data_IF_799329822844
#
_entry.id   IF_799329822844
#
_cell.length_a   1.000
_cell.length_b   1.000
_cell.length_c   1.000
_cell.angle_alpha   90.00
_cell.angle_beta   90.00
_cell.angle_gamma   90.00
#
_symmetry.space_group_name_H-M   'P 1'
#
loop_
_entity.id
_entity.type
_entity.pdbx_description
1 polymer ?
#
# COMPACT_ATOMS: atom_id res chain seq x y z
N UNK A 1 11.77 -7.93 -15.89
CA UNK A 1 10.93 -7.12 -16.18
C UNK A 1 11.80 -5.84 -15.71
N UNK A 2 11.94 -4.87 -16.87
CA UNK A 2 12.45 -3.82 -16.51
C UNK A 2 11.90 -2.76 -15.58
N UNK A 3 12.45 -2.32 -14.48
CA UNK A 3 11.76 -1.89 -13.66
C UNK A 3 10.65 -0.43 -14.00
N UNK A 4 9.69 -0.36 -12.94
CA UNK A 4 8.99 0.70 -13.21
C UNK A 4 9.65 2.05 -12.96
N UNK A 5 9.21 3.23 -13.33
CA UNK A 5 10.33 5.10 -13.10
C UNK A 5 8.66 5.76 -12.77
N UNK A 6 9.36 6.84 -12.31
CA UNK A 6 8.10 7.79 -12.52
C UNK A 6 8.24 8.12 -14.08
N UNK A 7 9.48 8.44 -14.48
CA UNK A 7 8.83 8.63 -16.25
C UNK A 7 8.19 7.54 -17.31
N UNK A 8 8.27 6.36 -16.99
CA UNK A 8 7.68 5.19 -17.12
C UNK A 8 6.04 5.06 -16.84
N UNK A 9 5.93 5.31 -15.89
CA UNK A 9 4.46 5.46 -15.23
C UNK A 9 3.55 7.16 -15.76
N UNK A 10 4.19 7.65 -16.08
CA UNK A 10 3.88 8.93 -16.92
C UNK A 10 3.48 8.60 -17.94
N UNK A 11 4.82 7.67 -19.15
CA UNK A 11 4.39 7.58 -20.27
C UNK A 11 3.21 6.17 -20.35
N UNK A 12 3.12 5.41 -19.46
CA UNK A 12 2.10 4.67 -19.84
C UNK A 12 0.28 5.39 -19.73
N UNK A 13 0.38 6.58 -18.66
CA UNK A 13 -0.70 7.21 -19.00
C UNK A 13 -0.81 7.75 -20.16
N UNK A 14 0.23 8.63 -20.84
CA UNK A 14 0.06 9.27 -22.33
C UNK A 14 0.00 7.99 -23.22
N UNK A 15 -0.30 7.34 -22.91
CA UNK A 15 -0.63 5.78 -24.08
C UNK A 15 -2.28 5.28 -23.84
N UNK A 16 -2.37 5.56 -22.59
CA UNK A 16 -3.58 5.13 -21.89
C UNK A 16 -4.03 3.89 -21.26
N UNK A 17 -2.26 3.51 -21.22
CA UNK A 17 -2.04 2.33 -20.50
C UNK A 17 -2.69 2.01 -18.60
N UNK A 18 -3.61 1.56 -18.63
CA UNK A 18 -3.49 1.18 -16.90
C UNK A 18 -2.26 0.65 -16.29
N UNK A 19 -2.32 1.63 -14.78
CA UNK A 19 -0.98 1.72 -13.98
C UNK A 19 -1.84 0.21 -12.75
N UNK A 20 -1.21 -0.80 -12.46
CA UNK A 20 -1.66 -1.77 -11.69
C UNK A 20 -1.17 -1.55 -10.24
N UNK A 21 -1.43 -1.46 -9.31
CA UNK A 21 -0.89 -1.08 -7.81
C UNK A 21 -1.70 -1.82 -6.53
N UNK A 22 -0.33 -2.36 -5.80
CA UNK A 22 -0.60 -3.43 -4.65
C UNK A 22 -0.11 -2.95 -3.61
N UNK A 23 -0.84 -3.18 -2.80
CA UNK A 23 0.04 -3.33 -1.16
C UNK A 23 0.63 -4.56 -1.38
N UNK A 24 1.79 -4.04 0.05
CA UNK A 24 2.41 -5.40 0.05
C UNK A 24 3.44 -4.78 1.39
N UNK A 25 3.90 -6.05 2.37
CA UNK A 25 4.06 -5.82 3.61
C UNK A 25 5.24 -6.29 3.99
N UNK A 26 5.77 -7.33 3.35
CA UNK A 26 6.58 -8.31 4.00
C UNK A 26 7.52 -9.19 2.52
N UNK A 27 8.58 -9.72 2.62
CA UNK A 27 9.19 -10.54 1.76
C UNK A 27 8.57 -11.31 0.47
N UNK A 28 8.10 -12.59 1.53
CA UNK A 28 7.08 -13.30 0.35
C UNK A 28 5.61 -12.62 -0.03
N UNK A 29 4.91 -11.46 0.34
CA UNK A 29 4.19 -10.93 -0.59
C UNK A 29 4.28 -10.06 -1.51
N UNK A 30 5.82 -9.46 -1.45
CA UNK A 30 6.46 -8.77 -2.28
C UNK A 30 6.91 -9.04 -3.48
N UNK A 31 8.06 -10.52 -3.47
CA UNK A 31 8.08 -11.39 -4.20
C UNK A 31 6.98 -11.80 -5.21
N UNK A 32 5.80 -12.36 -4.91
CA UNK A 32 4.42 -12.89 -5.35
C UNK A 32 3.80 -11.42 -6.14
N UNK A 33 3.74 -10.15 -5.67
CA UNK A 33 3.57 -9.28 -6.57
C UNK A 33 4.49 -9.00 -7.39
N UNK A 34 5.80 -8.86 -7.19
CA UNK A 34 6.55 -8.37 -8.39
C UNK A 34 6.32 -10.13 -9.35
N UNK A 35 6.67 -11.02 -9.18
CA UNK A 35 6.08 -12.44 -9.77
C UNK A 35 5.29 -11.91 -10.79
N UNK A 36 4.05 -11.21 -10.33
CA UNK A 36 2.41 -10.97 -11.38
C UNK A 36 2.81 -10.51 -11.80
N UNK A 37 3.76 -9.13 -11.75
CA UNK A 37 4.02 -8.35 -12.94
C UNK A 37 3.84 -6.85 -12.76
N UNK A 38 2.95 -6.48 -11.50
CA UNK A 38 2.45 -5.45 -11.45
C UNK A 38 3.55 -4.21 -11.39
N UNK A 39 3.24 -3.02 -11.37
CA UNK A 39 3.71 -2.24 -11.88
C UNK A 39 4.37 -0.88 -10.91
N UNK A 40 3.24 -1.35 -9.71
CA UNK A 40 3.54 -0.35 -8.16
C UNK A 40 3.37 -1.58 -6.91
N UNK A 41 4.12 -1.65 -5.86
CA UNK A 41 4.30 -1.51 -4.75
C UNK A 41 3.83 -0.62 -3.70
N UNK A 42 2.54 -0.53 -3.03
CA UNK A 42 2.52 0.10 -1.97
C UNK A 42 3.29 0.14 -0.83
N UNK A 43 3.45 -0.06 0.50
CA UNK A 43 4.04 -0.16 1.73
C UNK A 43 3.38 0.90 2.36
N UNK A 44 1.84 0.55 2.66
CA UNK A 44 1.10 2.06 3.26
C UNK A 44 0.69 1.50 4.17
N UNK A 45 0.78 2.59 5.18
CA UNK A 45 0.16 2.75 6.78
C UNK A 45 -1.12 1.83 6.98
N UNK A 46 -2.08 1.27 5.79
CA UNK A 46 -3.03 0.31 5.98
C UNK A 46 -2.31 -1.39 6.69
N UNK A 47 -1.41 -1.08 6.84
CA UNK A 47 -0.75 -2.74 7.54
C UNK A 47 -0.82 -2.15 9.03
N UNK A 48 -1.10 -0.79 9.26
CA UNK A 48 -1.53 -0.51 10.49
C UNK A 48 -2.41 -1.66 11.33
N UNK A 49 -3.82 -1.45 10.92
CA UNK A 49 -5.20 -2.49 10.55
C UNK A 49 -4.83 -3.78 9.87
N UNK A 50 -4.10 -3.66 8.79
CA UNK A 50 -4.49 -5.17 8.15
C UNK A 50 -3.05 -6.52 8.48
N UNK A 51 -2.50 -5.82 9.28
CA UNK A 51 -0.90 -6.51 9.83
C UNK A 51 -0.88 -6.90 11.12
N UNK A 52 -1.17 -5.44 11.65
CA UNK A 52 -0.61 -5.34 13.20
C UNK A 52 -1.72 -5.32 14.03
N UNK A 53 -3.15 -5.27 13.64
CA UNK A 53 -4.03 -5.40 14.06
C UNK A 53 -4.73 -4.21 14.40
N UNK A 54 -4.37 -2.72 14.51
CA UNK A 54 -5.01 -1.69 14.95
C UNK A 54 -6.24 -1.18 14.52
N UNK A 55 -6.73 -0.48 15.24
CA UNK A 55 -8.42 -0.11 14.89
C UNK A 55 -8.10 0.84 13.84
N UNK A 56 -7.21 1.50 14.11
CA UNK A 56 -6.77 2.97 12.60
C UNK A 56 -5.39 2.73 12.22
N UNK A 57 -5.20 3.74 11.28
CA UNK A 57 -3.89 3.66 11.01
C UNK A 57 -3.11 4.92 11.64
N UNK A 58 -3.63 5.58 12.91
CA UNK A 58 -3.05 6.51 13.49
C UNK A 58 -1.69 5.84 14.05
N UNK A 59 -1.76 4.94 15.03
CA UNK A 59 -0.50 4.56 15.90
C UNK A 59 0.46 4.02 14.87
N UNK A 60 0.43 3.65 13.73
CA UNK A 60 1.46 3.33 12.79
C UNK A 60 2.81 4.47 13.02
N UNK A 61 3.96 3.85 13.57
CA UNK A 61 5.35 4.71 13.48
C UNK A 61 5.89 4.84 12.37
N UNK A 62 7.23 5.57 12.38
CA UNK A 62 8.14 5.81 11.36
C UNK A 62 8.58 4.25 11.43
N UNK A 63 8.74 3.78 12.35
CA UNK A 63 9.94 3.10 11.82
C UNK A 63 9.07 1.53 12.13
N UNK A 64 8.39 1.32 12.24
CA UNK A 64 7.31 0.24 11.34
C UNK A 64 7.04 0.61 10.01
N UNK A 65 6.85 1.41 9.38
CA UNK A 65 7.10 1.36 7.82
C UNK A 65 8.51 1.78 7.49
N UNK A 66 9.46 2.37 8.04
CA UNK A 66 10.49 1.71 7.39
C UNK A 66 11.34 -0.22 7.97
N UNK A 67 10.59 -0.36 8.91
CA UNK A 67 10.71 -1.95 9.20
C UNK A 67 10.02 -2.24 7.59
N UNK A 68 8.74 -2.54 7.42
CA UNK A 68 7.89 -3.09 6.50
C UNK A 68 8.70 -2.60 5.10
N UNK A 69 8.73 -1.61 4.79
CA UNK A 69 9.37 -0.97 3.62
C UNK A 69 11.09 -1.47 3.36
N UNK A 70 11.67 -1.99 3.95
CA UNK A 70 12.92 -2.46 4.03
C UNK A 70 12.30 -4.14 4.21
N UNK A 71 11.14 -4.63 4.15
CA UNK A 71 11.35 -5.96 3.98
C UNK A 71 10.49 -6.04 2.23
N UNK A 72 10.45 -5.01 2.05
CA UNK A 72 9.13 -5.45 0.74
C UNK A 72 10.05 -4.77 -0.76
N UNK A 73 11.32 -4.02 -0.52
CA UNK A 73 12.37 -3.84 -1.15
C UNK A 73 13.07 -5.23 -1.13
N UNK A 74 13.61 -5.71 -0.18
CA UNK A 74 14.34 -6.81 -0.71
C UNK A 74 13.67 -8.36 -1.52
N UNK A 75 12.51 -8.51 -1.46
CA UNK A 75 11.47 -8.96 -2.14
C UNK A 75 11.62 -8.96 -3.36
N UNK A 76 10.94 -7.49 -3.69
CA UNK A 76 10.69 -6.91 -4.85
C UNK A 76 12.01 -6.22 -5.32
N UNK A 77 12.68 -6.41 -6.17
CA UNK A 77 13.92 -5.23 -6.70
C UNK A 77 13.39 -4.69 -8.17
N UNK A 78 12.89 -5.49 -8.78
CA UNK A 78 12.17 -4.80 -10.05
C UNK A 78 10.81 -4.45 -10.43
N UNK A 79 10.03 -4.19 -8.66
CA UNK A 79 9.27 -3.45 -8.99
C UNK A 79 8.98 -1.83 -8.47
N UNK A 80 8.40 -0.80 -8.60
CA UNK A 80 8.53 0.34 -8.11
C UNK A 80 7.90 0.53 -6.92
N UNK A 81 8.65 0.97 -5.74
CA UNK A 81 8.06 0.80 -4.27
C UNK A 81 7.97 2.08 -3.68
N UNK A 82 6.65 2.57 -3.69
CA UNK A 82 6.29 3.80 -2.58
C UNK A 82 6.03 3.24 -1.05
N UNK A 83 6.49 4.32 -0.37
CA UNK A 83 6.60 3.71 1.11
C UNK A 83 5.50 5.17 1.66
N UNK A 84 4.60 4.84 2.19
CA UNK A 84 3.71 5.66 3.11
C UNK A 84 4.30 6.20 4.14
N UNK A 85 3.92 8.05 4.11
CA UNK A 85 4.78 9.07 5.63
C UNK A 85 3.37 8.85 6.56
N UNK A 86 3.57 7.81 7.33
CA UNK A 86 2.47 7.77 8.39
C UNK A 86 2.20 9.13 9.30
N UNK A 87 1.11 8.66 10.19
CA UNK A 87 0.27 9.97 10.79
C UNK A 87 1.56 10.76 11.56
N UNK A 88 1.13 12.09 11.68
CA UNK A 88 2.45 12.80 12.43
C UNK A 88 3.86 13.19 11.55
N UNK A 89 4.14 12.39 11.15
CA UNK A 89 5.48 12.41 10.27
C UNK A 89 5.95 13.42 9.54
N UNK A 90 4.97 14.38 8.89
CA UNK A 90 4.81 15.13 8.08
C UNK A 90 4.34 16.40 8.70
N UNK A 91 3.61 16.72 9.71
CA UNK A 91 2.92 17.48 10.54
C UNK A 91 3.87 18.70 11.39
N UNK A 92 4.91 18.10 12.02
CA UNK A 92 5.74 18.98 12.49
C UNK A 92 6.20 20.26 12.08
N UNK A 93 7.39 19.68 11.36
CA UNK A 93 8.34 20.96 10.70
C UNK A 93 8.58 20.17 8.77
N UNK A 94 8.80 21.57 8.16
CA UNK A 94 9.61 20.99 6.96
C UNK A 94 10.89 20.41 7.00
N UNK A 95 11.41 20.58 8.14
CA UNK A 95 13.04 19.72 7.89
C UNK A 95 12.89 18.19 8.66
N UNK A 96 12.10 17.89 9.44
CA UNK A 96 11.39 16.88 10.10
C UNK A 96 10.84 16.09 9.18
N UNK A 97 9.81 16.26 8.13
CA UNK A 97 9.13 15.62 6.70
C UNK A 97 10.12 15.54 6.13
N UNK A 98 10.68 16.41 5.50
CA UNK A 98 12.38 16.01 4.69
C UNK A 98 12.23 14.71 5.05
N UNK A 99 13.22 14.99 6.41
CA UNK A 99 14.35 14.20 7.16
C UNK A 99 13.56 12.25 7.06
N UNK A 100 12.20 12.26 7.70
CA UNK A 100 11.68 11.42 7.72
C UNK A 100 11.10 11.01 5.96
N UNK A 101 10.89 11.72 5.01
CA UNK A 101 10.85 10.91 3.89
C UNK A 101 12.15 10.60 3.43
N UNK A 102 13.03 11.30 3.81
CA UNK A 102 14.63 10.87 3.62
C UNK A 102 15.07 9.07 3.37
N UNK A 103 14.33 8.75 5.03
CA UNK A 103 14.66 7.65 5.90
C UNK A 103 13.91 6.61 4.23
N UNK A 104 13.05 6.63 3.82
CA UNK A 104 12.23 5.51 2.79
C UNK A 104 13.07 5.30 2.23
N UNK A 105 13.86 6.09 1.19
CA UNK A 105 14.64 6.17 0.27
C UNK A 105 15.66 5.91 0.61
N UNK A 106 17.12 6.28 1.55
CA UNK A 106 18.32 5.72 2.30
C UNK A 106 18.24 4.73 3.12
N UNK A 107 17.12 4.17 3.75
CA UNK A 107 17.08 3.34 4.96
C UNK A 107 16.37 2.02 4.23
N UNK A 108 15.46 2.40 3.59
CA UNK A 108 14.28 1.34 2.92
C UNK A 108 14.60 1.13 2.00
N UNK A 109 15.21 1.48 0.75
CA UNK A 109 15.03 1.27 -0.15
C UNK A 109 14.28 1.58 -1.16
N UNK A 110 13.23 2.39 -0.82
CA UNK A 110 11.56 3.05 -1.59
C UNK A 110 12.11 3.65 -2.87
N UNK A 111 11.78 4.11 -3.90
CA UNK A 111 11.47 4.91 -5.17
C UNK A 111 11.12 6.64 -4.58
N UNK A 112 9.96 6.17 -3.85
CA UNK A 112 9.16 7.45 -3.97
C UNK A 112 8.50 7.18 -2.15
N UNK A 113 7.66 8.36 -1.76
CA UNK A 113 6.80 8.74 -1.14
C UNK A 113 5.49 8.71 -1.10
N UNK A 114 4.92 7.75 -0.26
CA UNK A 114 3.12 8.93 -0.46
C UNK A 114 2.50 9.83 1.09
N UNK A 115 2.16 10.58 1.21
CA UNK A 115 1.70 11.30 1.77
C UNK A 115 0.02 11.76 1.65
N UNK A 116 -0.80 11.91 2.46
CA UNK A 116 -1.67 12.63 2.96
C UNK A 116 -2.14 14.03 2.76
N UNK A 117 -3.08 14.23 2.31
CA UNK A 117 -3.59 16.26 2.05
C UNK A 117 -3.77 16.87 1.16
N UNK A 118 -4.28 18.16 0.90
CA UNK A 118 -4.99 18.95 0.04
C UNK A 118 -3.65 19.83 -0.15
N UNK A 119 -4.69 21.15 -0.24
CA UNK A 119 -3.97 22.54 0.04
C UNK A 119 -2.84 22.82 0.99
N UNK A 120 -3.64 22.15 2.52
CA UNK A 120 -2.80 22.68 3.57
C UNK A 120 -1.54 21.47 3.57
N UNK A 121 -0.73 20.89 2.70
CA UNK A 121 0.31 20.29 2.70
C UNK A 121 1.11 20.41 1.47
N UNK A 122 0.48 21.25 0.88
CA UNK A 122 1.36 22.21 -0.46
C UNK A 122 3.07 22.87 -0.15
N UNK A 123 3.04 22.86 0.96
CA UNK A 123 4.44 23.36 1.52
C UNK A 123 5.27 22.44 1.97
N UNK A 124 4.92 21.58 2.68
CA UNK A 124 5.36 20.55 2.77
C UNK A 124 5.94 19.51 1.82
N UNK A 125 5.32 19.42 0.65
CA UNK A 125 5.48 18.72 -0.38
C UNK A 125 6.09 19.57 -1.23
N UNK A 126 6.28 20.74 -1.44
CA UNK A 126 7.25 21.70 -2.29
C UNK A 126 8.61 21.16 -1.48
N UNK A 127 8.86 21.26 -0.18
CA UNK A 127 10.05 20.97 0.35
C UNK A 127 10.47 19.91 0.22
N UNK A 128 9.65 18.32 -0.03
CA UNK A 128 10.33 17.03 -0.10
C UNK A 128 10.64 17.18 -1.62
N UNK A 129 9.40 17.58 -2.22
CA UNK A 129 9.84 17.39 -4.08
C UNK A 129 11.54 18.27 -3.78
N UNK A 130 11.66 18.90 -3.79
CA UNK A 130 12.90 20.07 -3.73
C UNK A 130 14.12 19.56 -3.56
N UNK A 131 13.89 18.51 -2.35
CA UNK A 131 14.96 17.23 -2.17
C UNK A 131 15.20 16.43 -3.25
N UNK A 132 14.53 16.39 -4.13
CA UNK A 132 14.51 15.17 -5.17
C UNK A 132 14.16 14.02 -4.76
N UNK A 133 13.13 13.99 -3.97
CA UNK A 133 12.22 13.26 -3.41
C UNK A 133 10.82 12.91 -4.47
N UNK A 134 11.08 11.75 -4.92
CA UNK A 134 9.05 11.91 -5.75
C UNK A 134 8.32 11.45 -4.72
N UNK A 135 7.20 12.31 -4.54
CA UNK A 135 6.30 12.34 -3.92
C UNK A 135 4.91 11.78 -4.73
N UNK A 136 4.25 10.76 -4.49
CA UNK A 136 2.81 10.45 -4.69
C UNK A 136 1.85 11.35 -3.66
N UNK A 137 0.81 12.14 -3.94
CA UNK A 137 -0.45 12.80 -3.56
C UNK A 137 -1.27 11.86 -2.89
N UNK A 138 -1.99 12.10 -1.90
CA UNK A 138 -3.43 11.33 -1.65
C UNK A 138 -4.47 12.09 -1.08
N UNK A 139 -5.53 12.28 -1.84
CA UNK A 139 -6.93 13.04 -1.74
C UNK A 139 -7.87 12.52 -1.79
N UNK A 140 -9.33 12.98 -1.19
CA UNK A 140 -10.56 12.25 -1.25
C UNK A 140 -10.87 11.79 0.63
N UNK A 141 -11.02 10.44 0.52
CA UNK A 141 -10.85 10.03 1.84
C UNK A 141 -9.34 9.73 2.17
N UNK A 142 -8.86 10.10 3.04
CA UNK A 142 -7.58 9.91 3.85
C UNK A 142 -7.56 9.42 5.17
N UNK A 143 -7.57 8.23 5.44
CA UNK A 143 -7.14 7.66 6.81
C UNK A 143 -7.25 8.62 7.97
N UNK A 144 -5.89 9.09 7.65
CA UNK A 144 -4.79 9.56 8.85
C UNK A 144 -5.79 10.79 9.23
N UNK A 145 -7.23 11.20 8.77
CA UNK A 145 -8.04 12.17 9.12
C UNK A 145 -9.24 11.27 9.32
N UNK A 146 -9.38 10.07 9.85
CA UNK A 146 -10.37 9.31 9.81
C UNK A 146 -11.08 10.25 11.29
N UNK A 147 -10.75 10.79 12.40
CA UNK A 147 -11.91 11.25 13.11
C UNK A 147 -11.93 11.99 12.82
N UNK A 148 -11.21 13.23 12.16
CA UNK A 148 -11.70 14.52 11.63
C UNK A 148 -13.02 14.60 10.68
N UNK A 149 -12.77 13.40 10.03
CA UNK A 149 -13.77 13.21 8.77
C UNK A 149 -15.07 12.77 9.60
N UNK A 150 -15.09 12.04 10.74
CA UNK A 150 -15.80 10.74 11.40
C UNK A 150 -16.20 9.63 10.85
N UNK A 151 -15.04 8.97 10.62
CA UNK A 151 -15.06 7.64 9.97
C UNK A 151 -14.92 7.93 8.62
N UNK A 152 -15.20 6.60 7.76
CA UNK A 152 -14.63 5.97 6.50
C UNK A 152 -15.87 6.59 5.52
N UNK A 153 -16.10 7.75 5.25
CA UNK A 153 -17.01 8.77 4.52
C UNK A 153 -16.36 8.61 2.73
N UNK A 154 -17.54 8.73 1.76
CA UNK A 154 -17.49 8.99 0.56
C UNK A 154 -17.16 10.66 0.44
N UNK A 155 -15.82 11.01 0.21
CA UNK A 155 -15.31 12.29 -0.30
C UNK A 155 -16.38 12.89 -1.97
N UNK A 156 -16.39 14.45 -1.99
CA UNK A 156 -16.96 15.14 -2.86
C UNK A 156 -18.29 14.82 -3.64
N UNK A 157 -19.18 14.33 -2.84
CA UNK A 157 -20.45 14.33 -3.24
C UNK A 157 -21.19 15.78 -3.50
N UNK A 158 -20.87 16.56 -2.93
CA UNK A 158 -21.35 18.22 -3.71
C UNK A 158 -20.66 18.58 -4.78
N UNK A 159 -21.53 19.65 -4.80
CA UNK A 159 -20.40 20.88 -6.18
C UNK A 159 -19.47 21.42 -5.56
N UNK A 160 -19.58 21.93 -4.38
CA UNK A 160 -18.51 22.66 -3.55
C UNK A 160 -17.18 22.07 -3.02
N UNK A 161 -17.52 20.55 -3.08
CA UNK A 161 -16.53 19.58 -2.52
C UNK A 161 -15.99 19.53 -3.70
N UNK A 162 -16.41 19.14 -4.79
CA UNK A 162 -15.95 18.50 -6.07
C UNK A 162 -15.44 19.69 -6.50
N UNK A 163 -15.60 20.82 -6.57
CA UNK A 163 -14.62 22.05 -6.84
C UNK A 163 -13.41 22.01 -6.36
N UNK A 164 -13.73 22.10 -4.67
CA UNK A 164 -12.38 21.95 -3.48
C UNK A 164 -11.09 20.74 -4.03
N UNK A 165 -11.82 19.45 -4.50
CA UNK A 165 -10.94 18.25 -4.59
C UNK A 165 -10.24 18.64 -5.81
N UNK A 166 -11.00 19.19 -7.21
CA UNK A 166 -10.70 19.06 -8.19
C UNK A 166 -9.16 20.86 -8.32
N UNK A 167 -9.55 21.46 -7.58
CA UNK A 167 -8.60 22.69 -6.96
C UNK A 167 -7.41 21.89 -6.32
N UNK A 168 -7.93 21.21 -5.27
CA UNK A 168 -6.20 20.53 -4.78
C UNK A 168 -5.38 19.60 -5.12
N UNK A 169 -6.03 19.03 -6.13
CA UNK A 169 -5.59 18.17 -7.16
C UNK A 169 -4.66 19.23 -7.89
N UNK A 170 -5.20 19.87 -8.39
CA UNK A 170 -4.01 20.81 -9.74
C UNK A 170 -2.99 21.72 -8.68
N UNK A 171 -3.46 21.88 -7.55
CA UNK A 171 -2.22 22.41 -6.98
C UNK A 171 -1.21 21.53 -6.40
N UNK A 172 -1.64 20.33 -6.05
CA UNK A 172 -0.67 19.37 -5.40
C UNK A 172 0.51 18.87 -6.75
N UNK A 173 -0.41 19.06 -7.70
CA UNK A 173 0.40 18.43 -9.10
C UNK A 173 1.47 19.66 -9.52
N UNK A 174 0.75 20.97 -9.54
CA UNK A 174 1.74 22.01 -9.71
C UNK A 174 2.76 22.56 -8.67
N UNK A 175 2.58 21.43 -7.01
CA UNK A 175 3.41 21.62 -6.45
C UNK A 175 4.74 20.02 -6.30
N UNK A 176 4.62 19.62 -7.68
CA UNK A 176 5.48 19.04 -8.18
C UNK A 176 5.44 17.35 -7.82
N UNK A 177 4.23 17.03 -7.22
CA UNK A 177 3.71 15.45 -6.90
C UNK A 177 4.08 14.51 -8.39
N UNK A 178 4.45 13.42 -7.89
CA UNK A 178 4.29 12.46 -9.65
C UNK A 178 3.40 11.98 -9.97
N UNK A 179 2.12 11.32 -9.21
CA UNK A 179 1.01 10.79 -9.41
C UNK A 179 0.01 10.81 -8.24
N UNK A 180 -0.95 10.94 -7.96
CA UNK A 180 -2.26 11.76 -7.64
C UNK A 180 -2.99 10.02 -6.94
N UNK A 181 -3.39 9.49 -5.43
CA UNK A 181 -4.11 9.01 -5.77
C UNK A 181 -5.30 9.55 -4.84
N UNK A 182 -7.05 8.75 -5.40
CA UNK A 182 -7.86 9.11 -5.38
C UNK A 182 -8.63 8.11 -4.58
N UNK A 183 -8.87 8.33 -3.27
CA UNK A 183 -9.52 7.52 -2.57
C UNK A 183 -11.32 7.61 -1.96
N UNK A 184 -12.45 7.02 -2.49
CA UNK A 184 -13.94 6.84 -2.03
C UNK A 184 -14.30 8.14 -2.76
N UNK A 185 -13.62 8.52 -3.82
CA UNK A 185 -14.43 9.51 -4.77
C UNK A 185 -15.37 9.25 -5.46
N UNK A 186 -16.38 10.11 -6.10
CA UNK A 186 -17.71 9.52 -6.63
C UNK A 186 -16.81 9.41 -8.24
N UNK A 187 -17.06 8.35 -8.92
CA UNK A 187 -16.66 8.00 -10.34
C UNK A 187 -16.55 9.21 -11.84
N UNK A 188 -17.42 9.69 -11.93
CA UNK A 188 -17.08 10.80 -12.78
C UNK A 188 -16.93 12.04 -12.12
N UNK A 189 -16.44 12.51 -10.99
CA UNK A 189 -15.88 13.48 -10.19
C UNK A 189 -13.79 13.33 -10.78
N UNK A 190 -13.66 11.37 -10.19
CA UNK A 190 -12.35 10.85 -10.39
C UNK A 190 -11.52 11.09 -11.92
N UNK A 191 -12.94 10.67 -12.93
CA UNK A 191 -12.35 10.68 -14.23
C UNK A 191 -12.36 12.09 -14.51
N UNK A 192 -13.19 13.27 -14.06
CA UNK A 192 -12.68 14.70 -14.79
C UNK A 192 -11.61 15.29 -14.17
N UNK A 193 -11.39 15.05 -12.49
CA UNK A 193 -10.08 15.11 -11.83
C UNK A 193 -8.83 14.40 -13.18
N UNK A 194 -9.19 13.11 -13.04
CA UNK A 194 -7.51 12.45 -13.95
C UNK A 194 -7.74 12.76 -15.73
N UNK A 195 -8.89 13.62 -16.14
CA UNK A 195 -8.36 14.08 -17.13
C UNK A 195 -7.72 15.54 -17.39
N UNK A 196 -7.83 16.51 -15.90
CA UNK A 196 -7.61 17.11 -15.83
C UNK A 196 -5.96 17.56 -15.40
N UNK A 197 -5.23 16.63 -14.96
CA UNK A 197 -4.06 16.14 -14.76
C UNK A 197 -3.26 15.65 -15.29
N UNK A 198 -2.01 16.25 -15.88
CA UNK A 198 -0.40 15.26 -16.27
C UNK A 198 -0.16 14.41 -16.04
N UNK A 199 -0.67 14.10 -14.69
CA UNK A 199 0.36 12.98 -13.61
C UNK A 199 -0.56 11.90 -14.26
N UNK A 200 -0.36 10.67 -13.71
CA UNK A 200 -1.01 9.06 -13.09
C UNK A 200 -2.01 9.95 -11.94
N UNK A 201 -3.75 9.46 -12.01
CA UNK A 201 -4.02 8.80 -10.93
C UNK A 201 -4.48 7.73 -11.03
N UNK A 202 -4.16 7.17 -9.09
CA UNK A 202 -4.44 6.41 -8.70
C UNK A 202 -6.06 6.43 -8.04
N UNK A 203 -7.07 5.28 -8.75
CA UNK A 203 -8.23 5.12 -8.08
C UNK A 203 -8.28 3.85 -6.73
N UNK A 204 -8.77 3.96 -5.36
CA UNK A 204 -9.48 3.42 -4.36
C UNK A 204 -10.87 3.53 -4.37
N UNK A 205 -11.75 2.76 -4.84
CA UNK A 205 -13.08 3.41 -4.78
C UNK A 205 -13.33 4.89 -5.56
N UNK A 206 -13.01 4.88 -6.76
CA UNK A 206 -12.89 6.32 -7.38
C UNK A 206 -13.58 5.35 -8.83
N UNK A 207 -13.81 4.79 -9.08
CA UNK A 207 -14.16 3.94 -10.67
C UNK A 207 -12.93 4.14 -11.21
N UNK A 208 -12.93 3.66 -12.51
CA UNK A 208 -12.13 2.95 -13.45
C UNK A 208 -11.87 4.22 -14.25
N UNK A 209 -12.10 5.96 -14.56
CA UNK A 209 -11.64 6.58 -15.25
C UNK A 209 -10.51 7.00 -14.69
N UNK A 210 -9.41 6.72 -13.13
CA UNK A 210 -8.51 6.81 -13.16
C UNK A 210 -7.40 6.38 -13.94
N UNK A 211 -6.28 6.84 -13.88
CA UNK A 211 -5.19 6.03 -14.97
C UNK A 211 -4.43 4.58 -14.76
N UNK A 212 -5.23 4.53 -13.03
CA UNK A 212 -4.69 3.04 -12.45
C UNK A 212 -5.31 2.69 -11.22
N UNK A 213 -5.04 1.55 -10.28
CA UNK A 213 -5.61 1.32 -9.58
C UNK A 213 -5.33 0.66 -8.05
N UNK A 214 -5.25 0.87 -7.24
CA UNK A 214 -4.71 0.19 -5.63
C UNK A 214 -5.91 -0.41 -5.07
N UNK A 215 -5.64 -1.64 -4.86
CA UNK A 215 -6.13 -2.18 -3.44
C UNK A 215 -5.23 -2.45 -2.28
N UNK A 216 -5.54 -3.23 -1.32
CA UNK A 216 -5.26 -3.69 -0.34
C UNK A 216 -4.77 -5.43 -0.49
N UNK A 217 -3.75 -5.70 -0.04
CA UNK A 217 -3.37 -7.16 -0.80
C UNK A 217 -4.09 -8.29 -0.22
N UNK A 218 -4.27 -8.33 1.69
CA UNK A 218 -5.72 -8.85 2.26
C UNK A 218 -6.59 -8.37 1.32
N UNK A 219 -7.36 -7.85 1.08
CA UNK A 219 -8.44 -7.46 0.45
C UNK A 219 -8.58 -8.19 -1.30
N UNK A 220 -7.86 -8.03 -1.76
CA UNK A 220 -7.50 -8.80 -2.68
C UNK A 220 -7.42 -10.37 -3.26
N UNK A 221 -7.00 -10.87 -1.84
CA UNK A 221 -6.98 -12.53 -1.96
C UNK A 221 -8.03 -12.91 -0.76
N UNK A 222 -9.13 -12.34 -0.25
CA UNK A 222 -9.91 -12.55 0.84
C UNK A 222 -9.66 -13.05 2.01
N UNK A 223 -8.33 -12.56 2.31
CA UNK A 223 -7.65 -12.80 3.93
C UNK A 223 -8.74 -11.85 4.76
N UNK A 224 -8.76 -10.59 4.47
CA UNK A 224 -9.67 -9.81 5.33
C UNK A 224 -11.17 -10.36 5.30
N UNK A 225 -11.63 -10.68 6.87
CA UNK A 225 -13.08 -10.78 7.02
C UNK A 225 -14.41 -10.32 7.52
N UNK A 226 -13.27 -9.44 8.62
CA UNK A 226 -14.05 -8.55 9.13
C UNK A 226 -15.09 -6.73 8.23
N UNK A 227 -14.09 -6.21 7.61
CA UNK A 227 -14.13 -5.58 6.90
C UNK A 227 -14.04 -5.41 5.53
N UNK A 228 -15.20 -5.72 4.76
CA UNK A 228 -15.42 -5.81 3.39
C UNK A 228 -15.87 -4.26 2.66
N UNK A 229 -15.02 -3.23 2.53
CA UNK A 229 -15.26 -1.63 1.63
C UNK A 229 -16.27 -2.51 0.44
N UNK A 230 -17.38 -1.46 0.23
CA UNK A 230 -18.06 -1.94 -1.18
C UNK A 230 -17.10 -1.72 -2.15
N UNK A 231 -15.61 -1.35 -2.49
CA UNK A 231 -15.04 -0.98 -3.86
C UNK A 231 -14.10 -1.80 -3.67
N UNK A 232 -13.97 -3.07 -3.05
CA UNK A 232 -13.22 -4.16 -2.89
C UNK A 232 -13.78 -5.38 -3.68
N UNK A 233 -13.13 -6.38 -4.54
CA UNK A 233 -13.47 -7.36 -5.03
C UNK A 233 -11.96 -8.38 -5.14
N UNK A 234 -13.19 -9.57 -4.13
CA UNK A 234 -11.53 -10.49 -3.71
C UNK A 234 -11.74 -11.12 -4.75
N UNK A 235 -10.62 -12.04 -5.16
CA UNK A 235 -10.01 -12.64 -6.64
C UNK A 235 -10.08 -14.05 -5.71
N UNK A 236 -9.87 -14.56 -4.92
CA UNK A 236 -9.87 -15.95 -4.08
C UNK A 236 -10.03 -15.52 -2.88
N UNK A 237 -10.49 -16.63 -2.04
CA UNK A 237 -10.93 -16.82 -0.16
C UNK A 237 -10.22 -17.20 0.01
N UNK A 238 -8.88 -16.89 0.36
CA UNK A 238 -7.52 -17.48 0.96
C UNK A 238 -7.67 -17.95 2.56
N UNK A 239 -8.70 -16.78 3.06
CA UNK A 239 -9.21 -17.40 4.53
C UNK A 239 -9.33 -18.87 5.15
N UNK A 240 -10.16 -19.14 4.16
CA UNK A 240 -10.82 -20.42 4.54
C UNK A 240 -9.90 -21.27 4.05
N UNK A 241 -9.33 -21.10 3.24
CA UNK A 241 -8.01 -22.17 2.44
C UNK A 241 -7.29 -22.66 4.14
N UNK A 242 -6.53 -21.27 3.80
CA UNK A 242 -5.43 -21.48 4.95
C UNK A 242 -6.17 -22.26 6.68
N UNK A 243 -7.28 -21.62 7.10
CA UNK A 243 -7.86 -21.93 8.42
C UNK A 243 -8.07 -23.30 7.67
N UNK A 244 -8.59 -24.09 7.28
CA UNK A 244 -8.86 -25.64 6.66
C UNK A 244 -6.94 -26.07 6.83
N UNK A 245 -6.30 -25.76 6.00
CA UNK A 245 -4.99 -26.23 6.17
C UNK A 245 -4.20 -26.08 7.35
N UNK A 246 -4.55 -25.17 8.75
CA UNK A 246 -3.96 -25.08 9.94
C UNK A 246 -4.86 -26.56 10.45
N UNK A 247 -6.24 -26.66 10.35
CA UNK A 247 -7.20 -27.80 10.68
C UNK A 247 -6.76 -28.89 10.58
N UNK A 248 -6.17 -28.64 9.06
CA UNK A 248 -5.37 -30.13 8.94
C UNK A 248 -4.25 -30.61 9.57
N UNK A 249 -3.84 -29.71 9.32
CA UNK A 249 -2.36 -30.04 10.22
C UNK A 249 -2.49 -30.12 11.61
N UNK A 250 -3.03 -29.90 12.41
CA UNK A 250 -3.65 -29.70 13.66
C UNK A 250 -3.95 -31.44 13.90
N UNK A 251 -4.87 -32.14 12.97
CA UNK A 251 -5.52 -33.08 13.28
C UNK A 251 -4.38 -34.40 13.00
N UNK A 252 -3.51 -34.28 11.97
CA UNK A 252 -2.46 -35.15 11.37
C UNK A 252 -1.08 -35.21 12.61
N UNK A 253 -1.85 -33.90 13.41
CA UNK A 253 -0.58 -34.00 14.52
C UNK A 253 -1.01 -34.85 15.58
N UNK A 254 -2.56 -34.57 15.64
CA UNK A 254 -2.94 -35.20 17.29
C UNK A 254 -3.19 -36.63 17.10
N UNK A 255 -3.66 -36.84 15.93
CA UNK A 255 -3.60 -38.67 14.87
C UNK A 255 -1.98 -39.33 15.19
N UNK A 256 -1.11 -38.49 15.13
CA UNK A 256 0.25 -38.89 14.81
C UNK A 256 -0.06 -39.33 13.81
N UNK A 257 -0.33 -38.76 12.54
CA UNK A 257 0.20 -38.72 11.20
C UNK A 257 1.25 -38.21 10.99
N UNK A 258 1.51 -36.64 11.26
CA UNK A 258 2.68 -36.47 11.01
C UNK A 258 3.41 -36.11 12.38
N UNK A 259 5.01 -35.87 12.39
CA UNK A 259 5.59 -35.73 11.11
C UNK A 259 5.19 -37.61 10.39
N UNK A 260 5.32 -37.80 9.30
CA UNK A 260 5.56 -38.90 8.61
C UNK A 260 6.67 -39.62 8.24
N UNK A 261 7.12 -40.83 7.92
CA UNK A 261 8.16 -41.35 8.03
C UNK A 261 9.17 -40.71 6.86
N UNK A 262 8.64 -40.16 5.87
CA UNK A 262 9.47 -39.03 4.78
C UNK A 262 9.93 -38.06 5.47
N UNK A 263 9.37 -37.43 6.39
CA UNK A 263 9.61 -36.20 7.17
C UNK A 263 10.37 -36.66 8.13
N UNK A 264 11.34 -37.56 8.61
CA UNK A 264 11.56 -37.57 9.75
C UNK A 264 13.00 -37.85 9.11
N UNK A 265 14.22 -37.84 10.30
CA UNK A 265 15.79 -38.40 10.15
C UNK A 265 15.70 -39.86 10.86
N UNK A 266 16.42 -40.63 10.63
CA UNK A 266 16.64 -41.90 11.14
C UNK A 266 18.38 -42.16 11.78
N UNK A 267 18.05 -42.78 12.99
CA UNK A 267 19.69 -42.97 13.71
C UNK A 267 19.52 -44.92 13.41
N UNK A 268 21.13 -45.19 13.33
CA UNK A 268 21.63 -46.26 13.77
C UNK A 268 20.98 -47.02 14.92
N UNK A 269 20.27 -48.21 15.30
CA UNK A 269 20.34 -48.17 16.62
C UNK A 269 21.12 -48.49 17.87
N UNK A 270 22.66 -48.73 17.45
CA UNK A 270 23.46 -48.43 17.98
C UNK A 270 23.92 -47.15 18.56
N UNK A 271 23.74 -46.28 17.94
CA UNK A 271 23.65 -44.77 18.84
C UNK A 271 22.28 -44.32 19.78
N UNK A 272 21.41 -45.55 19.68
CA UNK A 272 19.92 -45.04 20.54
C UNK A 272 20.70 -45.11 22.30
N UNK A 273 20.76 -44.09 22.86
CA UNK A 273 20.34 -44.32 24.45
C UNK A 273 19.57 -45.12 24.84
N UNK A 274 20.10 -46.23 25.71
CA UNK A 274 19.63 -47.14 26.72
C UNK A 274 19.13 -46.32 27.74
N UNK A 275 17.84 -46.64 28.00
CA UNK A 275 17.03 -45.87 28.79
C UNK A 275 17.12 -46.93 29.90
N UNK A 276 17.96 -46.92 31.05
CA UNK A 276 18.38 -47.91 31.93
C UNK A 276 17.37 -49.27 31.94
#
# INVERSE_FOLDING_TARGET
MVKATVSSLKEKKARGEKISMLTAYDYPSAKMVETAGLDIILVGDSLGMAVLGYDTTLPVSMDEMIHHTKAVTRGARNTFVVGDMPFLSFHLSLDEAVANAGRFLQEAGAQAIKLEGGEERIEVIKRIVSTGIPVMGHIGLTPQSVHQMGGFKVQGKGREQAEKLLHEARMLEEAGIFSLVLECVPAPLADTISKALTIPTIGIGAGAGCDGQVLVWHDVLGITQDMKPRFVKAYTELHAVIVDALKTYKNEVEEGKFPAEGHTFTMREENIPKLY
#
